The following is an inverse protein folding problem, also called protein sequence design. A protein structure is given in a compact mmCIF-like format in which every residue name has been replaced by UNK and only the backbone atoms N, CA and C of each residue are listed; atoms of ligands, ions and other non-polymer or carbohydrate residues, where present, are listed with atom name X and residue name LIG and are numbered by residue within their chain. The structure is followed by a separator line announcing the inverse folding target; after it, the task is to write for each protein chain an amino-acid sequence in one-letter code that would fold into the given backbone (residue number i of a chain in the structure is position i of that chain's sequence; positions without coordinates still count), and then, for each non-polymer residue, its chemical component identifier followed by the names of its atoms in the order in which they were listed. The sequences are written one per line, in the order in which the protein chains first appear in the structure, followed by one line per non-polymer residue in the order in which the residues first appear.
data_IF_495344034707
#
_entry.id   IF_495344034707
#
_cell.length_a   1.000
_cell.length_b   1.000
_cell.length_c   1.000
_cell.angle_alpha   90.00
_cell.angle_beta   90.00
_cell.angle_gamma   90.00
#
_symmetry.space_group_name_H-M   'P 1'
#
loop_
_entity.id
_entity.type
_entity.pdbx_description
1 polymer ?
#
# COMPACT_ATOMS: atom_id res chain seq x y z
N UNK A 1 23.64 5.97 -6.48
CA UNK A 1 22.10 6.10 -5.92
C UNK A 1 21.84 4.38 -6.49
N UNK A 2 21.25 4.08 -5.03
CA UNK A 2 20.54 2.80 -5.35
C UNK A 2 19.75 2.88 -6.51
N UNK A 3 19.68 1.69 -7.40
CA UNK A 3 18.44 1.72 -8.66
C UNK A 3 17.46 0.65 -7.67
N UNK A 4 16.10 1.34 -8.25
CA UNK A 4 14.92 0.87 -7.40
C UNK A 4 14.06 0.45 -8.99
N UNK A 5 13.55 -0.50 -8.96
CA UNK A 5 12.14 -1.27 -10.00
C UNK A 5 10.90 -0.85 -9.33
N UNK A 6 9.66 -0.33 -10.00
CA UNK A 6 8.54 -0.12 -9.32
C UNK A 6 7.83 -1.55 -9.83
N UNK A 7 7.17 -2.20 -9.41
CA UNK A 7 6.26 -3.66 -9.76
C UNK A 7 5.09 -3.15 -9.85
N UNK A 8 4.57 -2.90 -11.61
CA UNK A 8 3.19 -2.52 -11.61
C UNK A 8 3.45 -1.55 -12.74
N UNK A 9 2.45 -1.39 -13.57
CA UNK A 9 3.00 0.05 -14.62
C UNK A 9 1.13 0.68 -14.50
N UNK A 10 0.08 0.42 -13.61
CA UNK A 10 -0.79 0.99 -13.28
C UNK A 10 -0.98 2.52 -12.77
N UNK A 11 -2.01 3.19 -12.69
CA UNK A 11 -2.22 4.34 -11.53
C UNK A 11 -1.19 4.39 -10.50
N UNK A 12 -1.66 4.15 -9.81
CA UNK A 12 -0.39 3.90 -8.38
C UNK A 12 0.68 3.84 -8.52
N UNK A 13 1.67 3.08 -9.75
CA UNK A 13 2.93 2.96 -9.63
C UNK A 13 3.59 4.03 -10.43
N UNK A 14 2.67 4.91 -11.37
CA UNK A 14 3.19 6.17 -11.31
C UNK A 14 3.22 7.15 -10.21
N UNK A 15 1.98 7.15 -9.29
CA UNK A 15 2.24 8.06 -8.36
C UNK A 15 2.96 7.84 -7.27
N UNK A 16 3.81 6.24 -7.49
CA UNK A 16 4.64 5.90 -6.68
C UNK A 16 6.19 6.26 -7.35
N UNK A 17 6.36 6.54 -8.61
CA UNK A 17 7.58 7.08 -9.33
C UNK A 17 7.66 8.35 -9.04
N UNK A 18 6.30 8.93 -9.13
CA UNK A 18 6.03 10.53 -8.30
C UNK A 18 6.96 10.96 -6.96
N UNK A 19 6.45 10.02 -6.16
CA UNK A 19 6.56 10.12 -4.50
C UNK A 19 8.38 9.64 -4.69
N UNK A 20 8.67 8.60 -5.53
CA UNK A 20 10.37 8.69 -5.25
C UNK A 20 11.09 10.08 -5.48
N UNK A 21 10.24 10.65 -6.73
CA UNK A 21 11.06 11.77 -7.31
C UNK A 21 10.63 13.01 -6.27
N UNK A 22 10.09 13.09 -5.54
CA UNK A 22 10.06 13.86 -4.40
C UNK A 22 11.00 13.69 -3.28
N UNK A 23 11.04 12.17 -2.87
CA UNK A 23 12.03 11.81 -1.96
C UNK A 23 13.56 12.48 -2.39
N UNK A 24 13.77 11.83 -3.59
CA UNK A 24 15.16 12.63 -4.54
C UNK A 24 15.25 13.74 -4.43
N UNK A 25 14.30 14.69 -4.60
CA UNK A 25 14.08 16.16 -4.30
C UNK A 25 14.41 16.83 -2.87
N UNK A 26 14.29 16.27 -1.85
CA UNK A 26 14.09 16.37 -0.46
C UNK A 26 15.97 17.15 -0.07
N UNK A 27 15.73 18.03 0.14
CA UNK A 27 16.93 18.69 0.71
C UNK A 27 16.91 18.70 1.91
N UNK A 28 15.99 18.30 2.88
CA UNK A 28 16.71 17.59 4.33
C UNK A 28 17.37 16.39 4.23
N UNK A 29 17.33 15.29 2.98
CA UNK A 29 17.89 14.24 2.91
C UNK A 29 17.09 13.19 4.32
N UNK A 30 15.97 13.56 4.54
CA UNK A 30 15.55 12.40 5.86
C UNK A 30 15.31 10.74 4.92
N UNK A 31 15.60 10.71 3.91
CA UNK A 31 15.32 8.97 3.60
C UNK A 31 16.11 9.09 2.27
N UNK A 32 16.73 8.01 2.15
CA UNK A 32 17.27 7.35 1.03
C UNK A 32 17.00 7.77 0.26
N UNK A 33 17.86 8.12 -0.86
CA UNK A 33 17.08 8.49 -2.63
C UNK A 33 17.33 7.39 -3.11
N UNK A 34 16.55 6.66 -4.21
CA UNK A 34 16.71 5.89 -5.08
C UNK A 34 16.43 6.70 -6.87
N UNK A 35 17.37 5.92 -7.29
CA UNK A 35 17.11 6.05 -9.10
C UNK A 35 15.68 4.93 -9.81
N UNK A 36 15.16 5.51 -9.75
CA UNK A 36 14.03 4.84 -10.39
C UNK A 36 14.42 4.02 -12.01
N UNK A 37 14.60 2.86 -12.09
CA UNK A 37 15.24 2.18 -12.73
C UNK A 37 14.14 1.98 -13.83
N UNK A 38 12.82 1.69 -13.72
CA UNK A 38 11.23 1.40 -14.89
C UNK A 38 10.23 0.84 -14.11
N UNK A 39 9.60 0.95 -14.40
CA UNK A 39 8.28 0.24 -13.88
C UNK A 39 7.96 -1.03 -14.59
N UNK A 40 7.81 -2.24 -13.92
CA UNK A 40 7.99 -3.88 -14.15
C UNK A 40 6.03 -3.75 -14.15
N UNK A 41 5.68 -4.70 -15.34
CA UNK A 41 4.68 -5.05 -15.64
C UNK A 41 4.92 -6.48 -16.33
N UNK A 42 3.92 -7.86 -15.66
CA UNK A 42 4.12 -9.29 -16.19
C UNK A 42 3.42 -9.69 -17.54
N UNK A 43 2.61 -8.29 -18.06
CA UNK A 43 1.86 -8.81 -19.07
C UNK A 43 1.39 -7.72 -19.97
N UNK A 44 2.63 -6.68 -20.45
CA UNK A 44 2.79 -5.32 -21.48
C UNK A 44 1.63 -5.83 -22.18
N UNK A 45 1.43 -6.19 -22.76
CA UNK A 45 0.25 -6.55 -23.89
C UNK A 45 -1.08 -5.99 -23.61
N UNK A 46 -1.53 -6.05 -22.32
CA UNK A 46 -2.69 -5.52 -21.21
C UNK A 46 -2.68 -4.00 -20.93
N UNK A 47 -1.49 -3.50 -21.52
CA UNK A 47 -1.61 -1.90 -21.44
C UNK A 47 -1.97 -1.26 -22.35
N UNK A 48 -3.28 -0.80 -21.97
CA UNK A 48 -3.75 0.35 -23.26
C UNK A 48 -2.82 1.35 -23.64
N UNK A 49 -1.80 1.66 -22.77
CA UNK A 49 -1.33 2.65 -23.42
C UNK A 49 0.71 2.58 -22.68
N UNK A 50 1.24 1.87 -23.48
CA UNK A 50 2.27 1.37 -22.60
C UNK A 50 3.03 2.98 -22.55
N UNK A 51 3.52 3.44 -21.17
CA UNK A 51 4.58 4.55 -21.41
C UNK A 51 5.82 4.42 -21.56
N UNK A 52 6.41 5.20 -21.88
CA UNK A 52 8.13 5.24 -22.09
C UNK A 52 8.92 4.32 -20.68
N UNK A 53 8.94 3.49 -20.81
CA UNK A 53 9.93 2.89 -19.80
C UNK A 53 9.21 1.97 -18.74
N UNK A 54 8.11 1.14 -19.07
CA UNK A 54 7.90 0.00 -18.81
C UNK A 54 8.41 -1.12 -19.35
N UNK A 55 8.89 -2.50 -18.77
CA UNK A 55 9.57 -3.49 -18.94
C UNK A 55 8.78 -4.65 -18.92
N UNK A 56 9.09 -5.52 -19.62
CA UNK A 56 8.33 -7.07 -18.73
C UNK A 56 9.17 -7.35 -17.58
N UNK A 57 8.50 -7.98 -16.45
CA UNK A 57 9.35 -7.98 -15.25
C UNK A 57 10.30 -9.63 -15.45
N UNK A 58 9.98 -10.49 -15.67
CA UNK A 58 11.09 -11.45 -15.89
C UNK A 58 12.08 -11.06 -16.71
N UNK A 59 11.85 -11.38 -18.08
CA UNK A 59 13.12 -10.30 -18.41
C UNK A 59 13.98 -9.13 -17.79
N UNK A 60 13.30 -8.69 -17.49
CA UNK A 60 14.33 -7.31 -17.23
C UNK A 60 14.69 -7.68 -15.65
N UNK A 61 14.19 -8.48 -15.03
CA UNK A 61 14.93 -8.49 -13.55
C UNK A 61 16.02 -9.71 -13.86
N UNK A 62 16.20 -10.50 -14.91
CA UNK A 62 16.92 -11.71 -15.01
C UNK A 62 18.19 -10.95 -15.88
N UNK A 63 17.77 -9.82 -16.70
CA UNK A 63 19.08 -8.85 -17.46
C UNK A 63 19.90 -7.68 -16.77
N UNK A 64 19.58 -7.73 -15.72
CA UNK A 64 19.63 -5.95 -14.99
C UNK A 64 19.35 -6.55 -13.44
N UNK A 65 20.64 -5.88 -12.79
CA UNK A 65 20.80 -5.54 -11.53
C UNK A 65 20.04 -4.15 -11.37
N UNK A 66 19.41 -4.70 -10.45
CA UNK A 66 18.68 -4.28 -9.28
C UNK A 66 19.06 -4.16 -7.70
N UNK A 67 18.83 -2.90 -7.08
CA UNK A 67 19.37 -2.83 -5.67
C UNK A 67 18.45 -3.30 -4.61
N UNK A 68 16.74 -2.72 -5.48
CA UNK A 68 15.72 -3.14 -4.75
C UNK A 68 14.46 -2.57 -5.60
N UNK A 69 13.34 -3.26 -4.60
CA UNK A 69 11.62 -3.38 -6.03
C UNK A 69 11.07 -2.56 -4.80
N UNK A 70 10.01 -2.21 -5.29
CA UNK A 70 9.20 -1.18 -4.48
C UNK A 70 7.16 -1.81 -5.52
N UNK A 71 6.27 -2.02 -4.54
CA UNK A 71 5.00 -2.60 -5.12
C UNK A 71 4.23 -1.56 -5.23
N UNK A 72 3.95 -0.97 -6.44
CA UNK A 72 2.84 -0.07 -7.22
C UNK A 72 1.51 -0.62 -7.71
N UNK A 73 1.11 -1.52 -6.79
CA UNK A 73 0.16 -2.39 -6.61
C UNK A 73 -1.13 -1.90 -5.39
N UNK A 74 -2.25 -1.03 -5.63
CA UNK A 74 -2.96 -1.03 -4.97
C UNK A 74 -4.29 -2.09 -4.04
N UNK A 75 -4.10 -2.99 -4.71
CA UNK A 75 -4.60 -4.22 -4.58
C UNK A 75 -4.21 -5.02 -3.34
N UNK A 76 -4.54 -5.28 -2.42
CA UNK A 76 -3.85 -5.87 -0.90
C UNK A 76 -3.47 -6.81 -0.97
N UNK A 77 -4.31 -8.32 -1.80
CA UNK A 77 -4.04 -9.71 -1.95
C UNK A 77 -3.05 -9.35 -3.15
N UNK A 78 -2.87 -8.79 -4.18
CA UNK A 78 -2.14 -8.93 -5.45
C UNK A 78 -0.61 -8.65 -4.81
N UNK A 79 -0.81 -7.33 -4.01
CA UNK A 79 0.68 -7.13 -3.21
C UNK A 79 1.58 -8.01 -2.22
N UNK A 80 0.35 -8.59 -1.53
CA UNK A 80 1.19 -10.16 -1.10
C UNK A 80 1.52 -11.09 -1.72
N UNK A 81 0.85 -11.32 -2.62
CA UNK A 81 1.14 -12.56 -3.55
C UNK A 81 2.45 -12.23 -4.06
N UNK A 82 2.30 -11.30 -4.58
CA UNK A 82 3.63 -10.19 -5.37
C UNK A 82 4.83 -10.17 -4.70
N UNK A 83 5.35 -9.94 -3.25
CA UNK A 83 5.63 -9.63 -2.50
C UNK A 83 6.24 -11.19 -2.05
N UNK A 84 5.60 -12.25 -1.88
CA UNK A 84 5.78 -13.67 -1.57
C UNK A 84 6.96 -14.36 -2.49
N UNK A 85 6.49 -14.18 -3.89
CA UNK A 85 6.53 -14.75 -5.05
C UNK A 85 8.37 -14.11 -5.39
N UNK A 86 8.14 -12.82 -5.02
CA UNK A 86 9.28 -12.24 -5.74
C UNK A 86 11.00 -12.02 -4.49
N UNK A 87 10.54 -12.46 -3.44
CA UNK A 87 10.92 -12.78 -1.93
C UNK A 87 11.80 -14.05 -2.26
N UNK A 88 10.94 -15.18 -2.24
CA UNK A 88 11.23 -16.51 -2.61
C UNK A 88 12.34 -16.58 -4.31
N UNK A 89 12.23 -16.01 -4.90
CA UNK A 89 12.60 -15.40 -6.84
C UNK A 89 14.05 -14.89 -6.72
N UNK A 90 13.98 -14.10 -5.55
CA UNK A 90 15.19 -12.72 -5.62
C UNK A 90 15.32 -12.58 -4.43
N UNK A 91 16.00 -13.30 -3.48
CA UNK A 91 16.18 -13.20 -1.69
C UNK A 91 16.90 -12.49 -1.83
N UNK A 92 17.87 -11.78 -2.81
CA UNK A 92 19.09 -10.81 -2.21
C UNK A 92 18.69 -9.03 -2.33
N UNK A 93 17.85 -9.20 -3.20
CA UNK A 93 16.56 -7.39 -3.99
C UNK A 93 15.97 -7.45 -2.27
N UNK A 94 16.50 -5.92 -1.75
CA UNK A 94 16.15 -4.68 -0.80
C UNK A 94 14.79 -4.79 -1.07
N UNK A 95 13.60 -4.67 -0.27
CA UNK A 95 12.09 -3.70 -0.39
C UNK A 95 12.27 -2.65 0.79
N UNK A 96 13.37 -1.59 0.26
CA UNK A 96 12.78 -0.31 1.47
C UNK A 96 11.60 0.14 1.85
N UNK A 97 11.33 1.08 2.98
CA UNK A 97 10.55 1.45 3.29
C UNK A 97 10.56 2.99 2.52
N UNK A 98 9.52 3.26 1.73
CA UNK A 98 9.15 4.42 1.01
C UNK A 98 8.14 5.65 2.01
N UNK A 99 8.88 6.50 2.21
CA UNK A 99 8.17 7.64 2.76
C UNK A 99 8.25 9.04 2.21
N UNK A 100 7.53 9.61 2.18
CA UNK A 100 7.26 10.91 1.37
C UNK A 100 7.87 11.88 2.65
N UNK A 101 8.42 12.87 2.03
CA UNK A 101 9.03 13.72 2.38
C UNK A 101 8.06 15.21 3.68
N UNK A 102 7.03 15.14 2.81
CA UNK A 102 5.38 15.63 3.77
C UNK A 102 4.82 14.47 5.11
N UNK A 103 5.24 13.62 4.88
CA UNK A 103 4.87 12.46 6.57
C UNK A 103 5.29 13.47 7.78
N UNK A 104 4.61 12.98 8.48
CA UNK A 104 4.66 13.60 10.10
C UNK A 104 4.43 12.52 10.90
N UNK A 105 5.85 11.57 11.23
CA UNK A 105 5.98 10.26 12.23
C UNK A 105 6.67 10.69 13.23
N UNK A 106 6.57 10.08 14.67
CA UNK A 106 7.88 10.07 15.30
C UNK A 106 8.43 8.81 15.01
N UNK A 107 9.63 9.11 14.39
CA UNK A 107 10.71 8.10 14.25
C UNK A 107 11.21 7.37 15.32
N UNK A 108 10.82 7.40 16.30
CA UNK A 108 11.49 7.12 17.60
C UNK A 108 10.69 6.03 17.99
N UNK A 109 9.33 6.04 18.02
CA UNK A 109 8.35 4.69 18.80
C UNK A 109 7.79 4.05 17.68
N UNK A 110 7.68 4.90 16.37
CA UNK A 110 6.94 4.23 14.95
C UNK A 110 7.64 2.85 14.57
N UNK A 111 7.55 1.85 14.44
CA UNK A 111 7.69 0.57 13.45
C UNK A 111 7.61 0.36 11.71
N UNK A 112 8.44 1.04 11.18
CA UNK A 112 7.73 0.16 9.73
C UNK A 112 8.97 -0.75 9.57
N UNK A 113 8.78 -2.01 9.03
CA UNK A 113 8.92 -3.13 8.06
C UNK A 113 9.33 -2.82 6.67
N UNK A 114 9.61 -3.90 6.35
CA UNK A 114 10.00 -3.99 4.89
C UNK A 114 8.72 -3.42 3.89
N UNK A 115 9.37 -2.72 2.87
CA UNK A 115 7.88 -2.54 1.74
C UNK A 115 6.98 -1.37 1.96
N UNK A 116 6.89 -1.13 3.28
CA UNK A 116 5.86 -0.28 4.07
C UNK A 116 6.09 1.24 3.05
N UNK A 117 5.20 1.50 2.31
CA UNK A 117 5.04 3.09 1.55
C UNK A 117 3.78 3.95 2.69
N UNK A 118 4.50 4.84 2.96
CA UNK A 118 3.81 6.17 3.65
C UNK A 118 3.93 7.50 2.45
N UNK A 119 2.74 7.49 2.08
CA UNK A 119 1.97 8.84 0.94
C UNK A 119 2.09 10.11 1.83
N UNK A 120 2.13 10.98 0.62
CA UNK A 120 2.04 11.98 0.87
C UNK A 120 0.73 12.82 1.92
N UNK A 121 1.43 13.68 3.19
CA UNK A 121 0.51 14.25 3.97
C UNK A 121 -0.59 13.44 4.96
N UNK A 122 0.57 12.18 5.06
CA UNK A 122 0.24 10.84 6.26
C UNK A 122 1.01 11.89 7.18
N UNK A 123 0.04 11.64 8.75
CA UNK A 123 0.34 12.03 9.62
C UNK A 123 0.12 11.04 10.72
N UNK A 124 1.25 10.23 10.97
CA UNK A 124 1.56 9.06 12.33
C UNK A 124 2.18 9.81 13.64
N UNK A 125 1.20 8.90 14.70
CA UNK A 125 1.35 9.71 16.26
C UNK A 125 2.76 8.81 16.56
N UNK A 126 2.17 7.72 17.61
CA UNK A 126 3.33 8.28 18.65
C UNK A 126 3.22 5.91 18.24
N UNK A 127 3.98 5.30 18.74
CA UNK A 127 3.78 3.82 18.67
C UNK A 127 3.41 3.02 18.05
N UNK A 128 3.42 3.53 16.96
CA UNK A 128 3.09 2.96 15.73
C UNK A 128 3.25 1.72 14.64
N UNK A 129 3.14 0.31 14.83
CA UNK A 129 3.47 -0.55 14.00
C UNK A 129 3.15 -0.68 12.51
N UNK A 130 3.79 -0.11 11.17
CA UNK A 130 3.34 -0.59 9.97
C UNK A 130 4.29 -1.96 9.50
N UNK A 131 3.55 -3.05 9.42
CA UNK A 131 4.12 -4.49 9.01
C UNK A 131 4.04 -4.17 7.37
N UNK A 132 5.07 -5.35 7.35
CA UNK A 132 5.02 -5.55 5.91
C UNK A 132 4.55 -5.27 4.40
N UNK A 133 4.63 -4.55 4.02
CA UNK A 133 4.62 -4.07 2.87
C UNK A 133 3.12 -3.66 2.81
N UNK A 134 2.91 -2.75 3.39
CA UNK A 134 1.24 -2.16 4.10
C UNK A 134 1.68 -0.50 3.59
N UNK A 135 0.80 -0.09 2.99
CA UNK A 135 0.15 0.39 2.16
C UNK A 135 -0.55 1.66 2.92
N UNK A 136 -0.31 2.93 3.24
CA UNK A 136 -1.19 4.44 3.74
C UNK A 136 -0.58 5.40 2.87
N UNK A 137 -2.14 5.41 2.02
CA UNK A 137 -2.05 6.56 0.89
C UNK A 137 -2.09 8.00 1.42
N UNK A 138 -2.68 8.81 0.66
CA UNK A 138 -2.62 10.44 0.49
C UNK A 138 -3.79 10.79 1.73
N UNK A 139 -3.10 11.59 2.73
CA UNK A 139 -3.48 12.61 3.84
C UNK A 139 -4.50 11.71 4.91
N UNK A 140 -3.96 10.57 4.56
CA UNK A 140 -4.58 9.36 6.16
C UNK A 140 -3.73 10.04 7.36
N UNK A 141 -4.66 9.95 8.31
CA UNK A 141 -4.12 10.11 9.86
C UNK A 141 -4.62 8.76 10.81
N UNK A 142 -3.22 8.66 11.09
CA UNK A 142 -3.32 7.22 12.49
C UNK A 142 -2.79 7.35 13.43
N UNK A 143 -3.38 7.33 14.36
CA UNK A 143 -3.63 7.22 16.19
C UNK A 143 -2.31 6.56 16.92
N UNK A 144 -2.44 7.09 17.57
CA UNK A 144 -0.91 6.08 18.49
C UNK A 144 -1.25 4.58 18.86
N UNK A 145 -0.66 4.06 19.07
CA UNK A 145 -0.64 2.17 19.23
C UNK A 145 -1.01 1.34 17.67
N UNK A 146 -1.77 2.16 17.35
CA UNK A 146 -2.50 1.77 16.20
C UNK A 146 -1.41 0.36 15.46
N UNK A 147 -2.03 -0.86 14.82
CA UNK A 147 -0.93 -1.85 14.27
C UNK A 147 -1.58 -1.59 12.55
N UNK A 148 -1.34 -1.21 11.47
CA UNK A 148 -1.68 -2.03 10.09
C UNK A 148 -1.20 -2.50 9.65
N UNK A 149 -1.40 -4.30 9.57
CA UNK A 149 -1.44 -5.77 9.45
C UNK A 149 -0.52 -5.59 7.74
N UNK A 150 -0.15 -6.71 7.53
CA UNK A 150 1.17 -6.73 6.63
C UNK A 150 0.17 -6.89 5.23
N UNK A 151 0.84 -5.72 4.18
CA UNK A 151 0.08 -5.49 2.56
C UNK A 151 -1.10 -4.82 2.71
N UNK A 152 -1.65 -4.50 3.93
CA UNK A 152 -3.24 -3.74 3.75
C UNK A 152 -2.89 -2.59 3.14
N UNK A 153 -3.53 -2.01 3.03
CA UNK A 153 -4.10 -0.77 1.96
C UNK A 153 -5.15 0.14 2.67
N UNK A 154 -4.56 1.19 3.25
CA UNK A 154 -5.72 2.36 3.84
C UNK A 154 -5.75 3.02 2.89
N UNK A 155 -6.41 3.44 1.97
CA UNK A 155 -6.75 4.35 1.09
C UNK A 155 -7.00 6.09 1.57
N UNK A 156 -6.88 6.81 0.42
CA UNK A 156 -6.99 8.40 0.63
C UNK A 156 -7.57 9.15 1.26
N UNK A 157 -7.65 9.63 2.64
CA UNK A 157 -8.31 10.70 3.65
C UNK A 157 -9.21 9.76 4.39
N UNK A 158 -8.33 8.39 5.09
CA UNK A 158 -8.63 7.30 6.05
C UNK A 158 -8.09 7.81 7.47
N UNK A 159 -9.11 7.80 8.59
CA UNK A 159 -8.09 8.22 9.84
C UNK A 159 -8.46 7.00 10.43
N UNK A 160 -7.51 6.79 11.19
CA UNK A 160 -7.36 5.59 12.18
C UNK A 160 -7.46 5.99 13.55
N UNK A 161 -8.46 6.05 14.30
CA UNK A 161 -7.67 6.31 15.87
C UNK A 161 -7.23 5.30 16.48
N UNK A 162 -6.46 5.94 17.35
CA UNK A 162 -5.53 4.80 18.78
C UNK A 162 -6.03 3.61 19.04
N UNK A 163 -4.97 2.79 19.50
CA UNK A 163 -5.63 1.54 19.73
C UNK A 163 -5.62 0.84 18.73
N UNK A 164 -6.23 1.01 17.51
CA UNK A 164 -6.83 0.49 16.31
C UNK A 164 -5.80 -0.64 15.71
N UNK A 165 -6.71 -2.08 15.71
CA UNK A 165 -5.71 -3.28 14.81
C UNK A 165 -5.99 -3.20 13.68
N UNK A 166 -5.63 -3.18 12.59
CA UNK A 166 -6.06 -3.73 10.73
C UNK A 166 -5.36 -4.76 10.75
N UNK A 167 -5.64 -6.14 10.52
CA UNK A 167 -4.76 -6.77 9.94
C UNK A 167 -4.27 -7.49 8.73
N UNK A 168 -3.79 -8.40 8.48
CA UNK A 168 -3.35 -8.53 7.06
C UNK A 168 -4.24 -8.45 5.94
N UNK A 169 -3.80 -8.00 5.00
CA UNK A 169 -4.17 -8.07 4.01
C UNK A 169 -5.88 -7.04 3.65
N UNK A 170 -5.99 -6.27 4.27
CA UNK A 170 -7.28 -5.71 4.38
C UNK A 170 -7.42 -4.16 3.67
N UNK A 171 -8.36 -4.07 2.91
CA UNK A 171 -8.52 -3.05 2.36
C UNK A 171 -9.68 -1.69 3.31
N UNK A 172 -9.12 -0.90 3.32
CA UNK A 172 -9.80 0.57 3.68
C UNK A 172 -10.06 1.33 3.15
N UNK A 173 -11.48 1.66 2.40
CA UNK A 173 -11.46 2.29 1.46
C UNK A 173 -11.72 4.20 1.84
N UNK A 174 -11.43 4.73 0.98
CA UNK A 174 -11.29 5.97 0.75
C UNK A 174 -12.39 7.06 1.67
N UNK A 175 -11.69 7.69 2.00
CA UNK A 175 -12.67 8.71 3.75
C UNK A 175 -13.35 7.81 4.82
N UNK A 176 -12.90 6.55 4.85
CA UNK A 176 -13.01 5.52 6.30
C UNK A 176 -13.01 6.51 7.35
N UNK A 177 -13.65 6.17 8.48
CA UNK A 177 -13.29 6.59 10.17
C UNK A 177 -12.93 5.16 10.58
N UNK A 178 -12.48 4.88 11.14
CA UNK A 178 -12.26 3.76 12.49
C UNK A 178 -11.76 4.34 13.66
N UNK A 179 -12.80 4.08 14.38
CA UNK A 179 -12.86 4.62 16.00
C UNK A 179 -12.21 3.95 16.87
N UNK A 180 -11.71 4.73 17.95
CA UNK A 180 -10.39 3.50 18.57
C UNK A 180 -11.34 2.21 19.70
N UNK A 181 -9.84 1.65 19.78
CA UNK A 181 -9.96 0.53 20.22
C UNK A 181 -10.64 -0.90 19.61
N UNK A 182 -11.01 -0.31 17.86
CA UNK A 182 -11.62 -1.36 16.72
C UNK A 182 -10.81 -2.38 16.01
N UNK A 183 -11.19 -3.60 15.96
CA UNK A 183 -10.23 -4.62 15.58
C UNK A 183 -10.96 -4.86 14.03
N UNK A 184 -10.21 -4.97 13.02
CA UNK A 184 -10.46 -5.45 11.60
C UNK A 184 -9.96 -6.51 11.06
N UNK A 185 -10.31 -7.26 11.11
CA UNK A 185 -9.98 -8.65 11.06
C UNK A 185 -8.94 -8.33 9.27
N UNK A 186 -8.32 -9.64 9.22
CA UNK A 186 -7.79 -10.39 8.24
C UNK A 186 -8.44 -10.20 6.67
N UNK A 187 -8.32 -9.47 5.60
CA UNK A 187 -8.92 -9.76 4.87
C UNK A 187 -10.22 -8.81 4.53
N UNK A 188 -10.46 -8.32 5.37
CA UNK A 188 -11.71 -7.80 5.77
C UNK A 188 -11.63 -6.51 4.66
N UNK A 189 -12.79 -5.51 4.29
CA UNK A 189 -13.10 -4.88 3.59
C UNK A 189 -13.83 -3.83 4.29
N UNK A 190 -13.56 -2.80 4.35
CA UNK A 190 -13.95 -1.06 4.65
C UNK A 190 -14.53 -0.40 3.75
N UNK A 191 -15.75 0.28 3.34
CA UNK A 191 -16.40 0.61 2.03
C UNK A 191 -16.00 1.91 2.49
N UNK A 192 -15.77 2.51 0.97
CA UNK A 192 -15.49 4.35 1.33
C UNK A 192 -16.78 4.94 2.00
N UNK A 193 -16.12 6.08 2.89
CA UNK A 193 -17.03 6.90 4.10
C UNK A 193 -17.42 6.24 4.87
N UNK A 194 -17.03 4.71 5.23
CA UNK A 194 -17.93 4.18 6.27
C UNK A 194 -16.92 4.78 7.88
N UNK A 195 -17.76 4.55 8.59
CA UNK A 195 -17.54 4.76 9.92
C UNK A 195 -17.62 3.43 10.73
N UNK A 196 -16.71 2.45 11.61
CA UNK A 196 -16.32 1.80 11.73
C UNK A 196 -16.39 2.04 13.53
N UNK A 197 -17.29 1.31 14.04
CA UNK A 197 -17.68 1.75 15.71
C UNK A 197 -17.83 0.32 16.36
N UNK A 198 -17.46 -1.00 15.82
CA UNK A 198 -17.17 -2.05 16.19
C UNK A 198 -15.86 -3.24 14.95
N UNK A 199 -15.72 -4.01 16.18
CA UNK A 199 -14.86 -5.32 15.11
C UNK A 199 -15.73 -5.53 14.03
N UNK A 200 -14.56 -6.20 13.07
CA UNK A 200 -15.26 -6.31 11.79
C UNK A 200 -14.50 -8.03 11.84
N UNK A 201 -15.06 -8.77 11.45
CA UNK A 201 -14.58 -10.48 11.84
C UNK A 201 -14.01 -10.36 10.03
N UNK A 202 -13.05 -11.45 10.18
CA UNK A 202 -11.91 -11.89 8.82
C UNK A 202 -12.61 -11.57 7.85
N UNK A 203 -12.06 -11.38 6.52
CA UNK A 203 -12.85 -11.57 4.95
C UNK A 203 -14.04 -10.90 5.29
N UNK A 204 -14.54 -10.11 5.80
CA UNK A 204 -15.89 -9.36 5.77
C UNK A 204 -15.85 -8.20 5.16
N UNK A 205 -17.32 -7.85 4.42
CA UNK A 205 -16.99 -6.33 4.05
C UNK A 205 -18.02 -5.79 4.59
N UNK A 206 -17.84 -4.62 5.14
CA UNK A 206 -18.45 -3.36 5.67
C UNK A 206 -18.54 -2.45 5.06
N UNK A 207 -19.73 -1.68 5.49
CA UNK A 207 -20.12 -0.43 4.62
C UNK A 207 -21.39 0.50 5.33
N UNK A 208 -21.08 1.33 5.08
CA UNK A 208 -22.26 2.89 6.11
C UNK A 208 -21.89 3.34 7.72
N UNK A 209 -22.33 4.02 7.92
CA UNK A 209 -22.95 4.96 8.92
C UNK A 209 -23.47 4.69 9.83
N UNK A 210 -23.99 3.84 11.13
CA UNK A 210 -22.76 3.21 11.33
C UNK A 210 -21.84 2.07 10.13
N UNK A 211 -20.90 1.12 9.72
CA UNK A 211 -20.28 0.55 9.36
C UNK A 211 -21.19 -1.22 9.58
N UNK A 212 -21.84 -1.60 8.58
CA UNK A 212 -22.70 -3.18 8.58
C UNK A 212 -21.83 -3.57 7.56
N UNK A 213 -22.27 -5.34 7.96
CA UNK A 213 -22.01 -6.02 7.19
C UNK A 213 -22.84 -6.48 5.77
N UNK A 214 -22.42 -6.26 4.97
CA UNK A 214 -23.49 -6.70 3.47
C UNK A 214 -22.46 -8.12 3.20
N UNK A 215 -23.97 -8.93 3.01
CA UNK A 215 -24.02 -10.22 2.30
C UNK A 215 -23.78 -9.58 0.83
N UNK A 216 -22.68 -10.42 -0.02
CA UNK A 216 -22.31 -10.59 -0.99
C UNK A 216 -23.38 -11.61 -1.61
N UNK A 217 -24.44 -11.43 -2.15
CA UNK A 217 -25.23 -12.56 -3.19
C UNK A 217 -24.64 -12.58 -4.34
N UNK A 218 -24.62 -13.58 -4.18
CA UNK A 218 -23.88 -14.53 -6.00
C UNK A 218 -24.26 -14.25 -7.27
N UNK A 219 -25.69 -13.10 -7.14
CA UNK A 219 -25.83 -12.46 -8.73
C UNK A 219 -25.23 -11.14 -9.25
N UNK A 220 -24.14 -10.70 -7.87
CA UNK A 220 -23.15 -9.24 -8.48
C UNK A 220 -21.43 -9.95 -8.96
N UNK A 221 -20.98 -10.80 -8.94
CA UNK A 221 -19.91 -11.42 -9.23
C UNK A 221 -19.96 -11.49 -10.90
N UNK A 222 -21.18 -11.03 -11.75
CA UNK A 222 -21.64 -11.50 -12.95
C UNK A 222 -20.74 -10.17 -13.61
N UNK A 223 -20.10 -8.56 -12.70
CA UNK A 223 -19.71 -7.67 -13.36
C UNK A 223 -18.18 -7.72 -13.48
N UNK A 224 -17.57 -8.46 -14.29
CA UNK A 224 -16.62 -8.16 -14.65
C UNK A 224 -15.95 -7.15 -14.84
N UNK A 225 -15.39 -6.47 -14.35
CA UNK A 225 -14.37 -5.48 -14.45
C UNK A 225 -13.64 -5.30 -15.16
N UNK A 226 -13.90 -5.85 -16.70
CA UNK A 226 -13.34 -5.03 -17.54
C UNK A 226 -13.46 -3.60 -17.66
N UNK A 227 -12.31 -2.72 -17.06
CA UNK A 227 -12.16 -1.47 -17.28
C UNK A 227 -10.96 -0.94 -16.59
N UNK A 228 -9.68 -0.64 -17.22
CA UNK A 228 -8.96 -0.04 -16.65
C UNK A 228 -8.12 -0.69 -15.52
N UNK A 229 -7.38 -1.09 -16.31
CA UNK A 229 -6.07 -1.12 -15.21
C UNK A 229 -5.15 -0.25 -16.46
#
# INVERSE_FOLDING_TARGET
MRRLAIIGAGGFARELRWILSEVAADPRKRYEPFEVACLLENNIQKLTSPESGVREEAEWLESNDVDALAIGIGNPSARLKIAERLKKQYPKIDWPAIIHPSVILDSETCVLEEGVILCPGVVATVNIVFESFSLVNFACTIGHEAKIGKGSVINPSVNISGWVRVGAGVLVGTGAQILEDTVIGDSAIVGAGAVVNKNVEPGTTVVGIPARPIVRTAKEDGRSREANA
#
